data_IF_649903247931
#
_entry.id   IF_649903247931
#
_cell.length_a   1.000
_cell.length_b   1.000
_cell.length_c   1.000
_cell.angle_alpha   90.00
_cell.angle_beta   90.00
_cell.angle_gamma   90.00
#
_symmetry.space_group_name_H-M   'P 1'
#
loop_
_entity.id
_entity.type
_entity.pdbx_description
1 polymer ?
#
# COMPACT_ATOMS: atom_id res chain seq x y z
N UNK A 1 17.86 105.48 -15.60
CA UNK A 1 18.07 104.29 -15.45
C UNK A 1 17.41 103.50 -14.74
N UNK A 2 15.51 102.89 -15.13
CA UNK A 2 15.26 101.85 -14.78
C UNK A 2 14.19 102.00 -15.82
N UNK A 3 14.72 100.52 -17.10
CA UNK A 3 13.58 99.24 -16.77
C UNK A 3 13.43 98.67 -18.30
N UNK A 4 15.37 98.89 -18.64
CA UNK A 4 15.41 97.75 -19.91
C UNK A 4 16.28 96.23 -19.33
N UNK A 5 16.45 95.93 -18.17
CA UNK A 5 16.72 94.32 -18.25
C UNK A 5 15.31 93.92 -17.37
N UNK A 6 13.80 94.71 -17.16
CA UNK A 6 12.86 93.95 -17.05
C UNK A 6 12.35 92.99 -18.26
N UNK A 7 11.98 94.17 -19.08
CA UNK A 7 11.45 93.54 -20.50
C UNK A 7 12.55 92.58 -21.34
N UNK A 8 13.65 92.36 -20.92
CA UNK A 8 14.54 91.21 -21.73
C UNK A 8 13.96 89.64 -20.82
N UNK A 9 13.94 89.39 -19.38
CA UNK A 9 13.64 88.35 -18.89
C UNK A 9 12.94 87.87 -19.28
N UNK A 10 11.41 89.02 -18.95
CA UNK A 10 10.50 88.56 -19.01
C UNK A 10 9.72 87.39 -20.72
N UNK A 11 10.79 88.27 -21.66
CA UNK A 11 10.31 87.72 -22.97
C UNK A 11 11.35 86.26 -23.10
N UNK A 12 12.42 85.87 -22.41
CA UNK A 12 13.06 85.24 -22.48
C UNK A 12 12.27 83.95 -21.65
N UNK A 13 11.85 84.26 -20.51
CA UNK A 13 10.59 83.36 -19.84
C UNK A 13 9.31 83.03 -20.42
N UNK A 14 9.16 83.55 -21.40
CA UNK A 14 7.87 83.75 -22.39
C UNK A 14 8.38 82.40 -23.40
N UNK A 15 9.27 83.07 -23.88
CA UNK A 15 9.75 82.26 -24.55
C UNK A 15 10.34 80.44 -24.61
N UNK A 16 10.69 80.81 -22.90
CA UNK A 16 10.92 79.14 -22.46
C UNK A 16 9.79 78.51 -21.96
N UNK A 17 8.64 79.17 -22.04
CA UNK A 17 7.49 78.23 -21.53
C UNK A 17 6.41 78.24 -22.55
N UNK A 18 6.73 78.99 -23.70
CA UNK A 18 6.21 78.50 -24.87
C UNK A 18 6.93 77.50 -25.67
N UNK A 19 7.93 77.38 -25.52
CA UNK A 19 9.03 76.10 -25.49
C UNK A 19 9.11 74.55 -24.87
N UNK A 20 8.37 75.30 -23.41
CA UNK A 20 7.70 73.80 -22.60
C UNK A 20 6.43 73.33 -23.18
N UNK A 21 5.94 74.29 -23.63
CA UNK A 21 4.15 74.02 -23.87
C UNK A 21 4.65 72.65 -25.20
N UNK A 22 5.29 73.04 -25.90
CA UNK A 22 4.92 72.33 -27.55
C UNK A 22 5.75 71.32 -26.93
N UNK A 23 7.09 70.98 -26.21
CA UNK A 23 7.54 70.17 -25.69
C UNK A 23 6.56 69.18 -24.84
N UNK A 24 5.81 69.31 -24.19
CA UNK A 24 4.64 68.78 -23.69
C UNK A 24 3.34 68.34 -24.53
N UNK A 25 3.07 69.29 -25.67
CA UNK A 25 2.52 68.92 -26.81
C UNK A 25 2.74 68.04 -27.30
N UNK A 26 3.76 67.75 -27.78
CA UNK A 26 4.51 67.01 -28.42
C UNK A 26 4.73 65.45 -27.58
N UNK A 27 4.99 65.87 -26.35
CA UNK A 27 4.88 64.29 -25.54
C UNK A 27 3.34 64.10 -25.47
N UNK A 28 2.56 64.79 -25.16
CA UNK A 28 1.06 64.17 -25.28
C UNK A 28 0.70 63.65 -26.55
N UNK A 29 0.92 63.91 -27.65
CA UNK A 29 0.89 63.29 -29.07
C UNK A 29 1.49 62.20 -29.15
N UNK A 30 2.67 62.04 -28.59
CA UNK A 30 3.48 60.57 -28.77
C UNK A 30 2.71 59.55 -27.87
N UNK A 31 2.16 60.07 -26.06
CA UNK A 31 1.26 59.14 -25.65
C UNK A 31 0.22 58.96 -26.13
N UNK A 32 -0.63 59.63 -26.92
CA UNK A 32 -1.81 59.56 -27.15
C UNK A 32 -1.27 57.97 -28.77
N UNK A 33 -0.63 58.32 -29.48
CA UNK A 33 -0.03 57.09 -30.39
C UNK A 33 0.24 55.82 -29.69
N UNK A 34 0.48 55.91 -28.43
CA UNK A 34 1.46 54.80 -28.01
C UNK A 34 -0.21 54.24 -27.04
N UNK A 35 -1.40 54.97 -26.74
CA UNK A 35 -2.30 54.61 -26.52
C UNK A 35 -3.18 54.01 -27.84
N UNK A 36 -3.35 54.56 -28.69
CA UNK A 36 -4.05 53.78 -30.16
C UNK A 36 -3.26 52.85 -30.63
N UNK A 37 -1.67 52.54 -30.42
CA UNK A 37 -1.09 51.37 -30.77
C UNK A 37 -1.46 50.04 -29.93
N UNK A 38 -1.78 50.51 -28.28
CA UNK A 38 -2.27 49.37 -27.67
C UNK A 38 -3.73 48.96 -27.77
N UNK A 39 -4.04 50.46 -27.84
CA UNK A 39 -6.33 49.59 -28.37
C UNK A 39 -5.98 48.78 -29.20
N UNK A 40 -5.25 48.82 -30.12
CA UNK A 40 -5.00 47.90 -31.57
C UNK A 40 -4.91 46.44 -30.81
N UNK A 41 -3.77 46.43 -30.22
CA UNK A 41 -3.40 45.44 -29.69
C UNK A 41 -4.23 44.55 -28.88
N UNK A 42 -5.25 45.58 -28.29
CA UNK A 42 -6.39 44.97 -27.12
C UNK A 42 -7.48 44.11 -28.01
N UNK A 43 -7.44 45.03 -28.75
CA UNK A 43 -8.30 44.06 -29.67
C UNK A 43 -8.24 43.28 -30.48
N UNK A 44 -7.12 43.03 -31.31
CA UNK A 44 -6.25 41.53 -31.77
C UNK A 44 -6.04 40.73 -30.55
N UNK A 45 -5.57 41.09 -29.68
CA UNK A 45 -5.46 40.05 -28.28
C UNK A 45 -6.98 39.52 -28.02
N UNK A 46 -8.50 40.07 -28.19
CA UNK A 46 -9.51 40.31 -27.59
C UNK A 46 -9.93 38.92 -28.82
N UNK A 47 -9.99 39.25 -30.02
CA UNK A 47 -10.26 38.83 -31.40
C UNK A 47 -9.26 36.89 -30.74
N UNK A 48 -7.99 37.15 -30.57
CA UNK A 48 -7.31 36.04 -30.30
C UNK A 48 -8.07 35.06 -29.36
N UNK A 49 -8.32 35.77 -28.01
CA UNK A 49 -9.09 35.11 -27.17
C UNK A 49 -10.67 34.68 -27.68
N UNK A 50 -11.51 35.03 -28.06
CA UNK A 50 -12.67 34.33 -28.95
C UNK A 50 -12.70 34.03 -29.70
N UNK A 51 -11.17 34.06 -30.50
CA UNK A 51 -11.14 32.50 -31.29
C UNK A 51 -11.01 31.33 -30.58
N UNK A 52 -9.90 31.19 -29.83
CA UNK A 52 -9.67 30.41 -28.74
C UNK A 52 -10.57 29.90 -27.86
N UNK A 53 -11.57 30.50 -27.61
CA UNK A 53 -12.75 30.42 -26.70
C UNK A 53 -13.64 29.40 -27.85
N UNK A 54 -13.42 29.45 -29.21
CA UNK A 54 -14.59 29.03 -30.04
C UNK A 54 -13.77 27.74 -30.88
N UNK A 55 -12.84 27.61 -30.53
CA UNK A 55 -11.93 26.37 -31.01
C UNK A 55 -12.26 25.99 -29.84
N UNK A 56 -12.07 25.88 -28.90
CA UNK A 56 -12.27 25.42 -27.33
C UNK A 56 -13.45 24.89 -27.39
N UNK A 57 -14.93 25.52 -27.82
CA UNK A 57 -15.86 25.43 -27.89
C UNK A 57 -16.13 23.87 -28.97
N UNK A 58 -15.74 24.75 -30.09
CA UNK A 58 -15.43 23.50 -31.34
C UNK A 58 -15.10 21.90 -30.54
N UNK A 59 -13.46 22.16 -29.89
CA UNK A 59 -13.23 21.34 -29.97
C UNK A 59 -13.88 20.68 -28.27
N UNK A 60 -14.61 20.85 -27.67
CA UNK A 60 -16.18 20.63 -26.81
C UNK A 60 -16.69 19.86 -27.06
N UNK A 61 -17.10 19.93 -28.84
CA UNK A 61 -18.28 19.34 -29.33
C UNK A 61 -17.53 18.17 -30.46
N UNK A 62 -16.49 18.30 -30.58
CA UNK A 62 -15.94 17.15 -31.68
C UNK A 62 -15.40 16.44 -30.46
N UNK A 63 -14.65 16.37 -29.52
CA UNK A 63 -13.52 15.33 -28.56
C UNK A 63 -15.09 14.64 -27.69
N UNK A 64 -16.60 14.03 -27.85
CA UNK A 64 -17.00 13.14 -27.25
C UNK A 64 -15.48 12.23 -26.66
N UNK A 65 -15.51 11.45 -25.50
CA UNK A 65 -13.85 10.27 -25.43
C UNK A 65 -12.92 10.66 -25.20
N UNK A 66 -12.75 11.25 -24.02
CA UNK A 66 -11.95 10.64 -22.83
C UNK A 66 -12.54 10.13 -21.63
N UNK A 67 -12.83 8.60 -20.94
CA UNK A 67 -14.07 8.49 -20.00
C UNK A 67 -12.71 7.71 -19.49
N UNK A 68 -12.71 8.62 -18.41
CA UNK A 68 -12.28 7.65 -17.02
C UNK A 68 -12.63 6.61 -16.37
N UNK A 69 -12.19 5.45 -16.52
CA UNK A 69 -12.54 4.57 -16.35
C UNK A 69 -11.85 3.86 -15.41
N UNK A 70 -11.81 3.82 -13.80
CA UNK A 70 -11.52 3.19 -12.99
C UNK A 70 -11.71 1.88 -11.89
N UNK A 71 -10.85 1.14 -11.61
CA UNK A 71 -11.22 0.16 -10.67
C UNK A 71 -10.19 0.18 -9.51
N UNK A 72 -10.42 -1.19 -8.68
CA UNK A 72 -9.89 -1.10 -7.21
C UNK A 72 -8.27 -1.93 -8.06
N UNK A 73 -7.39 -0.98 -6.77
CA UNK A 73 -5.97 -1.04 -7.10
C UNK A 73 -5.49 -2.28 -6.75
N UNK A 74 -5.28 -3.08 -6.15
CA UNK A 74 -5.87 -4.62 -5.84
C UNK A 74 -6.64 -5.22 -5.71
N UNK A 75 -6.86 -6.82 -6.15
CA UNK A 75 -8.04 -7.03 -5.94
C UNK A 75 -7.61 -8.94 -5.42
N UNK A 76 -8.23 -9.51 -4.70
CA UNK A 76 -8.31 -10.71 -4.02
C UNK A 76 -9.41 -11.83 -4.38
N UNK A 77 -8.97 -13.24 -4.46
CA UNK A 77 -10.39 -13.69 -4.46
C UNK A 77 -9.85 -15.24 -4.07
N UNK A 78 -10.88 -15.78 -3.52
CA UNK A 78 -10.60 -17.53 -3.39
C UNK A 78 -11.58 -18.43 -4.76
N UNK A 79 -10.65 -19.56 -4.51
CA UNK A 79 -10.69 -20.40 -5.83
C UNK A 79 -12.26 -20.45 -5.73
N UNK A 80 -12.80 -20.48 -6.50
CA UNK A 80 -14.34 -20.80 -7.37
C UNK A 80 -14.96 -19.99 -6.40
N UNK A 81 -14.88 -18.57 -5.93
CA UNK A 81 -15.39 -17.77 -5.73
C UNK A 81 -15.29 -16.30 -6.51
N UNK A 82 -16.56 -16.02 -6.46
CA UNK A 82 -16.67 -14.27 -7.71
C UNK A 82 -15.97 -13.26 -7.02
N UNK A 83 -14.50 -13.30 -7.58
CA UNK A 83 -14.27 -11.77 -7.23
C UNK A 83 -15.16 -10.60 -7.88
N UNK A 84 -15.21 -9.17 -7.85
CA UNK A 84 -16.15 -8.33 -7.89
C UNK A 84 -14.64 -6.79 -7.90
N UNK A 85 -15.16 -6.30 -9.55
CA UNK A 85 -14.51 -5.23 -9.69
C UNK A 85 -15.55 -4.35 -10.66
N UNK A 86 -15.38 -3.27 -9.49
CA UNK A 86 -16.48 -2.06 -9.80
C UNK A 86 -15.51 -1.33 -10.79
N UNK A 87 -15.99 -1.23 -11.73
CA UNK A 87 -15.82 0.04 -13.05
C UNK A 87 -16.42 0.94 -13.08
N UNK A 88 -15.83 2.41 -12.74
CA UNK A 88 -16.80 3.32 -12.57
C UNK A 88 -16.69 4.49 -13.81
N UNK A 89 -17.39 4.38 -14.95
CA UNK A 89 -16.98 5.69 -15.88
C UNK A 89 -17.49 6.97 -15.65
N UNK A 90 -16.61 8.00 -15.90
CA UNK A 90 -16.76 9.10 -15.22
C UNK A 90 -16.08 10.41 -16.91
N UNK A 91 -16.45 11.47 -17.04
CA UNK A 91 -15.85 12.68 -17.85
C UNK A 91 -14.38 13.07 -16.98
N UNK A 92 -14.45 14.04 -17.79
CA UNK A 92 -12.90 14.84 -17.47
C UNK A 92 -13.19 15.36 -16.05
N UNK A 93 -14.21 16.39 -16.08
CA UNK A 93 -14.00 16.45 -14.87
C UNK A 93 -14.54 15.81 -13.29
N UNK A 94 -14.93 14.47 -13.64
CA UNK A 94 -14.92 13.53 -12.84
C UNK A 94 -16.58 13.35 -12.17
N UNK A 95 -17.68 13.90 -13.28
CA UNK A 95 -18.82 13.13 -13.12
C UNK A 95 -18.75 12.67 -13.63
N UNK A 96 -20.10 10.97 -12.84
CA UNK A 96 -20.39 10.09 -13.83
C UNK A 96 -21.20 10.31 -15.17
N UNK A 97 -21.01 9.14 -16.19
CA UNK A 97 -21.09 9.51 -17.61
C UNK A 97 -21.34 8.35 -18.23
N UNK A 98 -22.84 7.96 -18.55
CA UNK A 98 -23.03 7.26 -19.22
C UNK A 98 -23.24 6.60 -20.66
N UNK A 99 -22.06 5.43 -21.39
CA UNK A 99 -22.46 5.75 -22.73
C UNK A 99 -22.78 3.91 -23.00
N UNK A 100 -23.36 3.75 -23.94
CA UNK A 100 -23.76 2.65 -24.53
C UNK A 100 -22.14 1.52 -25.15
N UNK A 101 -21.52 1.25 -24.24
CA UNK A 101 -19.86 0.84 -24.56
C UNK A 101 -19.79 -0.41 -24.51
N UNK A 102 -19.07 -1.00 -25.33
CA UNK A 102 -19.06 -2.00 -25.04
C UNK A 102 -17.62 -2.77 -24.25
N UNK A 103 -18.38 -2.63 -22.57
CA UNK A 103 -16.88 -2.72 -21.67
C UNK A 103 -16.48 -4.41 -22.27
N UNK A 104 -15.40 -5.28 -22.32
CA UNK A 104 -14.81 -5.86 -22.55
C UNK A 104 -13.45 -6.17 -21.42
N UNK A 105 -13.88 -7.26 -20.36
CA UNK A 105 -12.62 -7.99 -20.35
C UNK A 105 -11.98 -9.21 -20.68
N UNK A 106 -10.80 -9.49 -19.83
CA UNK A 106 -10.43 -10.59 -20.31
C UNK A 106 -9.07 -10.90 -19.06
N UNK A 107 -8.76 -12.08 -19.28
CA UNK A 107 -7.61 -12.82 -18.35
C UNK A 107 -6.91 -13.29 -19.57
N UNK A 108 -5.44 -12.40 -19.15
CA UNK A 108 -4.46 -12.45 -20.51
C UNK A 108 -3.45 -13.55 -19.64
N UNK A 109 -3.03 -13.69 -18.34
CA UNK A 109 -2.05 -14.39 -18.02
C UNK A 109 -2.14 -15.11 -16.27
N UNK A 110 -2.34 -16.21 -16.32
CA UNK A 110 -1.98 -16.95 -15.03
C UNK A 110 -0.54 -17.08 -15.05
N UNK A 111 -0.06 -17.11 -13.74
CA UNK A 111 1.41 -17.51 -13.92
C UNK A 111 1.28 -18.44 -12.32
N UNK A 112 1.27 -19.77 -12.76
CA UNK A 112 1.05 -21.08 -11.90
C UNK A 112 2.71 -21.41 -11.66
N UNK A 113 3.05 -21.24 -10.06
CA UNK A 113 4.22 -22.27 -9.39
C UNK A 113 3.50 -23.70 -9.52
N UNK A 114 4.52 -24.37 -9.85
CA UNK A 114 4.10 -25.78 -10.01
C UNK A 114 5.72 -26.25 -8.92
N UNK A 115 4.96 -27.36 -8.09
CA UNK A 115 6.28 -27.64 -7.35
C UNK A 115 6.43 -28.95 -8.31
N UNK A 116 7.89 -28.95 -8.43
CA UNK A 116 8.92 -30.13 -9.01
C UNK A 116 8.95 -31.19 -8.58
N UNK A 117 9.39 -32.13 -9.22
CA UNK A 117 9.55 -33.51 -8.37
C UNK A 117 10.93 -33.17 -7.24
N UNK A 118 11.93 -32.29 -7.79
CA UNK A 118 12.91 -31.81 -6.65
C UNK A 118 12.39 -30.75 -5.33
N UNK A 119 11.12 -30.84 -5.23
CA UNK A 119 10.71 -29.57 -4.31
C UNK A 119 10.91 -28.05 -4.79
N UNK A 120 11.35 -28.10 -5.95
CA UNK A 120 11.42 -26.45 -6.01
C UNK A 120 10.37 -25.87 -7.09
N UNK A 121 10.06 -24.63 -6.91
CA UNK A 121 9.16 -23.76 -7.71
C UNK A 121 9.38 -23.70 -9.02
N UNK A 122 8.69 -23.57 -10.34
CA UNK A 122 8.94 -23.41 -11.39
C UNK A 122 7.32 -22.40 -11.63
N UNK A 123 7.70 -21.02 -12.37
CA UNK A 123 6.64 -19.96 -12.76
C UNK A 123 6.52 -20.51 -13.95
N UNK A 124 5.13 -20.79 -14.32
CA UNK A 124 5.06 -20.52 -15.51
C UNK A 124 4.27 -20.21 -16.36
N UNK A 125 3.55 -19.23 -17.19
CA UNK A 125 3.01 -17.91 -17.93
C UNK A 125 1.81 -19.28 -18.53
N UNK A 126 0.86 -19.03 -18.15
CA UNK A 126 -0.17 -19.93 -18.94
C UNK A 126 -1.64 -18.88 -19.97
N UNK A 127 -2.25 -19.19 -21.04
CA UNK A 127 -2.96 -18.56 -21.06
C UNK A 127 -4.35 -19.12 -20.47
N UNK A 128 -5.40 -18.59 -20.25
CA UNK A 128 -6.76 -19.45 -19.69
C UNK A 128 -8.13 -18.35 -20.41
N UNK A 129 -9.08 -19.07 -20.36
CA UNK A 129 -9.84 -18.80 -20.61
C UNK A 129 -11.34 -18.12 -20.10
N UNK A 130 -12.49 -17.43 -20.77
CA UNK A 130 -13.45 -16.50 -20.23
C UNK A 130 -14.35 -17.26 -19.08
N UNK A 131 -13.95 -17.36 -17.99
CA UNK A 131 -14.99 -16.82 -16.99
C UNK A 131 -14.55 -15.48 -15.99
N UNK A 132 -14.65 -14.58 -17.64
CA UNK A 132 -15.08 -13.39 -16.48
C UNK A 132 -16.57 -12.49 -17.34
N UNK A 133 -17.50 -11.96 -16.08
CA UNK A 133 -18.78 -11.59 -17.05
C UNK A 133 -18.69 -10.22 -16.31
N UNK A 134 -19.34 -9.56 -17.74
CA UNK A 134 -19.63 -8.43 -17.66
C UNK A 134 -20.81 -7.90 -17.33
N UNK A 135 -21.21 -7.04 -15.83
CA UNK A 135 -22.66 -6.99 -15.83
C UNK A 135 -22.89 -5.21 -15.97
N UNK A 136 -24.10 -4.58 -16.44
CA UNK A 136 -24.33 -3.16 -15.95
C UNK A 136 -24.81 -3.10 -14.68
N UNK A 137 -24.04 -2.37 -13.39
CA UNK A 137 -24.97 -2.69 -12.18
C UNK A 137 -26.02 -1.36 -12.15
N UNK A 138 -24.85 -0.12 -12.96
CA UNK A 138 -25.88 1.04 -13.00
C UNK A 138 -25.37 1.72 -14.80
N UNK A 139 -26.13 2.87 -14.91
CA UNK A 139 -25.76 3.79 -15.96
C UNK A 139 -24.56 3.93 -16.61
N UNK A 140 -24.02 4.31 -15.04
CA UNK A 140 -22.11 4.23 -14.96
C UNK A 140 -21.13 3.76 -14.42
N UNK A 141 -22.06 2.48 -13.97
CA UNK A 141 -20.93 1.49 -13.23
C UNK A 141 -21.54 -0.10 -13.97
N UNK A 142 -19.79 -0.75 -14.12
CA UNK A 142 -20.08 -2.11 -14.67
C UNK A 142 -19.37 -3.10 -13.61
N UNK A 143 -20.40 -4.30 -13.14
CA UNK A 143 -19.49 -4.98 -11.86
C UNK A 143 -18.84 -6.19 -13.06
N UNK A 144 -17.88 -6.02 -13.12
CA UNK A 144 -16.53 -7.23 -13.90
C UNK A 144 -16.67 -8.12 -12.61
N UNK A 145 -17.34 -8.89 -12.80
CA UNK A 145 -17.41 -10.71 -11.97
C UNK A 145 -16.47 -11.81 -12.53
N UNK A 146 -14.91 -11.89 -11.88
CA UNK A 146 -14.54 -13.23 -12.24
C UNK A 146 -14.34 -14.10 -11.22
N UNK A 147 -14.21 -15.09 -11.85
CA UNK A 147 -14.51 -16.43 -11.11
C UNK A 147 -12.78 -17.72 -11.50
N UNK A 148 -12.41 -17.52 -10.27
CA UNK A 148 -10.71 -18.56 -10.65
C UNK A 148 -10.84 -19.41 -10.03
N UNK A 149 -10.73 -20.95 -11.25
CA UNK A 149 -10.62 -22.03 -10.98
C UNK A 149 -9.08 -22.53 -10.30
N UNK A 150 -8.44 -21.83 -10.53
CA UNK A 150 -7.05 -22.26 -9.75
C UNK A 150 -6.69 -21.07 -9.00
N UNK A 151 -5.37 -21.32 -7.71
CA UNK A 151 -4.98 -20.47 -7.15
C UNK A 151 -3.40 -19.87 -7.84
N UNK A 152 -3.34 -18.78 -7.43
CA UNK A 152 -1.73 -18.34 -8.23
C UNK A 152 -1.92 -16.46 -8.25
N UNK A 153 -1.20 -16.02 -8.98
CA UNK A 153 -1.23 -14.98 -9.64
C UNK A 153 -2.26 -14.83 -10.75
N UNK A 154 -3.33 -14.30 -10.85
CA UNK A 154 -3.84 -14.08 -12.17
C UNK A 154 -3.90 -12.29 -12.67
N UNK A 155 -3.59 -12.10 -14.15
CA UNK A 155 -3.86 -10.70 -14.69
C UNK A 155 -5.57 -10.47 -15.40
N UNK A 156 -5.87 -9.16 -15.06
CA UNK A 156 -6.86 -9.18 -15.40
C UNK A 156 -7.25 -8.12 -16.20
N UNK A 157 -7.19 -8.08 -17.70
CA UNK A 157 -7.54 -7.03 -18.54
C UNK A 157 -8.74 -6.36 -18.82
N UNK A 158 -9.06 -5.14 -18.46
CA UNK A 158 -10.18 -4.54 -18.43
C UNK A 158 -10.06 -3.41 -19.59
N UNK A 159 -10.89 -3.44 -20.58
CA UNK A 159 -11.01 -2.14 -21.38
C UNK A 159 -12.20 -1.83 -21.61
N UNK A 160 -12.55 -1.03 -21.64
CA UNK A 160 -13.75 0.02 -23.06
C UNK A 160 -13.27 0.36 -24.51
N UNK A 161 -13.81 -0.25 -25.34
CA UNK A 161 -14.00 0.15 -26.51
C UNK A 161 -12.06 0.29 -27.11
N UNK A 162 -11.68 -1.01 -26.43
CA UNK A 162 -10.45 -2.20 -26.89
C UNK A 162 -9.58 -0.60 -26.75
N UNK A 163 -9.71 0.13 -25.26
CA UNK A 163 -8.51 0.50 -24.65
C UNK A 163 -8.44 0.27 -23.26
N UNK A 164 -7.08 0.21 -22.37
CA UNK A 164 -6.95 -0.32 -21.39
C UNK A 164 -8.09 0.87 -20.44
N UNK A 165 -8.86 1.03 -19.13
CA UNK A 165 -9.09 1.43 -18.33
C UNK A 165 -7.82 1.93 -17.23
N UNK A 166 -8.02 2.64 -16.62
CA UNK A 166 -6.91 3.09 -15.69
C UNK A 166 -6.52 2.04 -14.32
N UNK A 167 -5.81 2.24 -14.12
CA UNK A 167 -5.03 1.03 -13.10
C UNK A 167 -5.17 -0.66 -13.90
N UNK A 168 -5.90 -0.93 -14.95
CA UNK A 168 -5.72 -2.45 -15.95
C UNK A 168 -4.78 -1.98 -16.66
N UNK A 169 -3.89 -3.47 -16.82
CA UNK A 169 -4.02 -4.99 -16.34
C UNK A 169 -3.60 -4.74 -14.60
N UNK A 170 -4.78 -5.11 -13.91
CA UNK A 170 -5.05 -5.90 -12.38
C UNK A 170 -4.40 -6.85 -11.97
N UNK A 171 -3.54 -6.99 -11.31
CA UNK A 171 -3.00 -7.89 -10.66
C UNK A 171 -4.27 -8.67 -9.36
N UNK A 172 -4.61 -9.83 -9.85
CA UNK A 172 -5.67 -10.92 -8.84
C UNK A 172 -4.79 -12.05 -7.86
N UNK A 173 -5.20 -11.78 -6.89
CA UNK A 173 -4.49 -13.08 -6.17
C UNK A 173 -5.42 -13.71 -5.58
N UNK A 174 -5.43 -14.88 -6.03
CA UNK A 174 -6.01 -15.95 -6.12
C UNK A 174 -5.84 -16.99 -5.03
N UNK A 175 -7.01 -17.20 -3.80
CA UNK A 175 -6.06 -17.77 -2.90
C UNK A 175 -7.08 -19.37 -2.84
N UNK A 176 -6.58 -20.50 -2.16
CA UNK A 176 -7.22 -21.83 -1.82
C UNK A 176 -8.19 -21.34 -0.78
N UNK A 177 -9.35 -21.76 -0.91
CA UNK A 177 -10.02 -21.65 0.19
C UNK A 177 -9.64 -22.64 1.46
N UNK A 178 -9.93 -21.85 2.84
CA UNK A 178 -9.45 -22.35 3.68
C UNK A 178 -9.19 -23.60 4.00
N UNK A 179 -10.07 -24.25 3.78
CA UNK A 179 -10.67 -25.64 4.01
C UNK A 179 -10.13 -26.81 3.17
N UNK A 180 -9.16 -26.37 2.11
CA UNK A 180 -8.28 -26.58 1.29
C UNK A 180 -6.76 -26.95 1.62
N UNK A 181 -6.54 -26.34 2.42
CA UNK A 181 -5.00 -26.01 3.21
C UNK A 181 -4.33 -27.28 3.57
N UNK A 182 -4.10 -28.18 2.78
CA UNK A 182 -3.90 -29.72 3.14
C UNK A 182 -2.58 -29.74 3.39
N UNK A 183 -1.65 -30.41 2.73
CA UNK A 183 -0.05 -30.51 3.37
C UNK A 183 0.20 -29.48 2.64
N UNK A 184 1.57 -28.76 3.21
CA UNK A 184 2.61 -28.06 2.87
C UNK A 184 3.18 -28.38 1.39
N UNK A 185 3.36 -27.74 0.69
CA UNK A 185 3.49 -27.71 -0.90
C UNK A 185 5.31 -27.48 -1.06
N UNK A 186 5.61 -26.55 -0.09
CA UNK A 186 7.22 -26.75 0.21
C UNK A 186 7.56 -26.42 1.58
N UNK A 187 8.77 -27.09 2.36
CA UNK A 187 9.27 -26.27 3.48
C UNK A 187 11.06 -25.73 3.30
N UNK A 188 10.61 -24.80 3.85
CA UNK A 188 12.19 -24.15 3.89
C UNK A 188 12.64 -24.35 5.33
N UNK A 189 13.94 -25.54 5.59
CA UNK A 189 14.23 -25.49 6.93
C UNK A 189 15.86 -25.43 6.60
N UNK A 190 16.61 -25.81 8.03
CA UNK A 190 17.73 -24.99 8.22
C UNK A 190 17.43 -23.63 8.81
N UNK A 191 16.81 -23.23 9.52
CA UNK A 191 16.42 -21.51 9.55
C UNK A 191 16.94 -21.24 11.68
N UNK A 192 17.32 -20.62 11.83
CA UNK A 192 17.21 -20.53 13.57
C UNK A 192 16.19 -19.57 13.88
N UNK A 193 15.12 -20.39 14.54
CA UNK A 193 14.17 -20.10 15.42
C UNK A 193 13.36 -18.60 14.25
N UNK A 194 12.95 -19.27 13.25
CA UNK A 194 11.98 -18.61 12.01
C UNK A 194 10.82 -17.19 13.11
N UNK A 195 10.98 -16.05 12.89
CA UNK A 195 10.18 -15.28 13.74
C UNK A 195 9.35 -14.81 12.76
N UNK A 196 9.75 -13.79 12.26
CA UNK A 196 8.82 -13.00 10.88
C UNK A 196 9.42 -13.13 9.63
N UNK A 197 8.38 -13.35 8.32
CA UNK A 197 8.74 -13.42 7.57
C UNK A 197 7.67 -12.39 6.34
N UNK A 198 8.63 -11.81 5.30
CA UNK A 198 7.61 -11.07 4.17
C UNK A 198 8.39 -11.43 2.79
N UNK A 199 8.17 -11.01 1.89
CA UNK A 199 8.63 -10.90 0.36
C UNK A 199 8.66 -9.90 -0.12
N UNK A 200 9.65 -9.93 -1.08
CA UNK A 200 10.21 -8.25 -1.77
C UNK A 200 8.80 -8.73 -3.11
N UNK A 201 9.63 -7.51 -4.05
CA UNK A 201 8.97 -6.96 -4.97
C UNK A 201 9.48 -8.48 -6.35
N UNK A 202 10.69 -8.79 -6.01
CA UNK A 202 11.31 -10.04 -6.89
C UNK A 202 10.43 -11.56 -6.42
N UNK A 203 10.29 -11.33 -5.47
CA UNK A 203 9.28 -12.98 -4.58
C UNK A 203 10.62 -13.61 -4.03
N UNK A 204 11.29 -12.97 -3.44
CA UNK A 204 12.30 -13.70 -2.60
C UNK A 204 12.18 -13.61 -1.02
N UNK A 205 12.04 -14.67 -0.58
CA UNK A 205 11.19 -14.57 0.87
C UNK A 205 12.57 -14.10 1.74
N UNK A 206 12.33 -13.13 2.50
CA UNK A 206 13.33 -12.54 3.84
C UNK A 206 12.62 -12.93 5.03
N UNK A 207 13.50 -13.31 6.04
CA UNK A 207 12.93 -14.22 6.95
C UNK A 207 13.82 -13.83 8.28
N UNK A 208 13.34 -13.38 9.42
CA UNK A 208 14.52 -12.70 10.81
C UNK A 208 14.62 -14.35 11.09
N UNK A 209 15.60 -14.59 11.90
CA UNK A 209 16.20 -15.62 12.46
C UNK A 209 16.46 -15.45 13.88
N UNK A 210 15.52 -15.79 14.23
CA UNK A 210 15.41 -14.34 16.28
C UNK A 210 17.32 -14.92 16.88
N UNK A 211 17.24 -16.31 16.79
CA UNK A 211 18.26 -17.02 17.60
C UNK A 211 19.54 -16.57 17.11
N UNK A 212 19.94 -16.60 15.62
CA UNK A 212 21.32 -16.10 15.26
C UNK A 212 21.35 -14.71 14.69
N UNK A 213 20.37 -14.10 15.07
CA UNK A 213 20.74 -13.02 15.04
C UNK A 213 20.81 -11.89 13.97
N UNK A 214 20.04 -12.36 12.88
CA UNK A 214 20.45 -11.89 11.46
C UNK A 214 18.84 -12.10 10.62
N UNK A 215 18.91 -11.94 9.31
CA UNK A 215 17.77 -11.95 8.39
C UNK A 215 18.24 -12.92 7.54
N UNK A 216 17.47 -13.54 6.59
CA UNK A 216 18.28 -14.54 5.84
C UNK A 216 17.13 -13.99 4.53
N UNK A 217 17.57 -14.05 3.14
CA UNK A 217 17.16 -13.53 1.96
C UNK A 217 16.75 -14.99 0.91
N UNK A 218 15.99 -15.93 0.63
CA UNK A 218 16.00 -17.00 -0.13
C UNK A 218 15.38 -16.07 -1.28
N UNK A 219 15.74 -17.44 -2.35
CA UNK A 219 15.09 -16.95 -3.93
C UNK A 219 13.83 -18.56 -4.15
N UNK A 220 13.29 -17.57 -5.06
CA UNK A 220 12.43 -18.01 -5.54
C UNK A 220 12.23 -19.85 -5.45
N UNK A 221 13.45 -20.56 -5.67
CA UNK A 221 13.83 -22.04 -4.96
C UNK A 221 13.56 -22.27 -3.66
N UNK A 222 13.75 -21.24 -2.83
CA UNK A 222 14.35 -21.60 -1.54
C UNK A 222 15.56 -21.29 -1.09
N UNK A 223 16.50 -21.42 -1.97
CA UNK A 223 17.90 -21.21 -1.81
C UNK A 223 18.31 -19.95 -0.98
N UNK A 224 19.10 -19.93 0.31
CA UNK A 224 19.77 -18.76 0.62
C UNK A 224 20.30 -18.34 -0.05
N UNK A 225 20.19 -16.81 -0.30
CA UNK A 225 21.00 -16.06 -1.45
C UNK A 225 21.92 -15.19 -0.83
N UNK A 226 21.48 -14.67 0.12
CA UNK A 226 21.95 -13.21 1.29
C UNK A 226 21.41 -13.66 2.46
N UNK A 227 22.50 -12.87 3.26
CA UNK A 227 22.47 -12.92 5.27
C UNK A 227 22.77 -11.20 5.33
N UNK A 228 22.24 -10.87 5.96
CA UNK A 228 22.70 -9.83 7.14
C UNK A 228 21.94 -9.37 8.17
N UNK A 229 22.79 -9.35 9.20
CA UNK A 229 22.85 -8.53 10.30
C UNK A 229 23.67 -9.67 11.34
N UNK A 230 24.02 -9.49 12.39
CA UNK A 230 25.08 -10.00 13.15
C UNK A 230 24.41 -9.23 14.95
N UNK A 231 24.67 -10.49 15.97
CA UNK A 231 24.40 -9.90 17.04
C UNK A 231 25.32 -8.81 17.89
N UNK A 232 24.67 -8.07 18.12
CA UNK A 232 25.30 -6.75 18.59
C UNK A 232 24.30 -5.26 18.89
N UNK A 233 24.72 -4.29 19.44
CA UNK A 233 23.95 -3.25 19.54
C UNK A 233 24.39 -1.84 18.38
N UNK A 234 25.36 -2.10 18.07
CA UNK A 234 25.86 -1.15 17.16
C UNK A 234 24.52 -0.54 15.93
N UNK A 235 24.30 0.29 15.00
CA UNK A 235 23.37 0.39 13.94
C UNK A 235 23.80 -1.04 13.17
N UNK A 236 23.31 -1.61 12.37
CA UNK A 236 23.45 -2.78 11.22
C UNK A 236 23.81 -3.87 12.65
N UNK A 237 23.61 -4.19 13.53
CA UNK A 237 23.58 -5.06 14.58
C UNK A 237 22.39 -5.63 14.93
N UNK A 238 21.64 -6.46 15.13
CA UNK A 238 20.46 -6.93 15.53
C UNK A 238 20.79 -8.38 16.30
N UNK A 239 19.17 -7.73 17.94
CA UNK A 239 19.41 -8.45 18.78
C UNK A 239 18.01 -9.60 18.65
N UNK A 240 17.60 -10.58 18.77
CA UNK A 240 16.39 -11.35 18.41
C UNK A 240 15.68 -10.47 17.57
N UNK A 241 16.06 -10.59 15.86
CA UNK A 241 15.00 -9.83 15.35
C UNK A 241 13.51 -10.48 15.31
N UNK A 242 12.84 -10.03 14.87
CA UNK A 242 11.17 -10.27 15.53
C UNK A 242 10.07 -9.76 14.12
N UNK A 243 9.85 -9.04 13.38
CA UNK A 243 8.96 -8.71 12.70
C UNK A 243 9.66 -7.80 11.59
N UNK A 244 9.10 -8.33 10.88
CA UNK A 244 9.61 -7.72 9.37
C UNK A 244 8.53 -6.97 8.65
N UNK A 245 9.21 -5.95 8.20
CA UNK A 245 8.21 -5.69 6.76
C UNK A 245 8.50 -5.05 5.31
N UNK A 246 7.89 -5.01 4.60
CA UNK A 246 8.61 -4.34 3.15
C UNK A 246 7.87 -2.79 2.79
N UNK A 247 8.53 -1.85 2.51
CA UNK A 247 7.57 -0.94 1.91
C UNK A 247 7.21 -0.74 0.01
N UNK A 248 7.14 0.18 -0.34
CA UNK A 248 6.93 0.11 -1.95
C UNK A 248 7.94 0.44 -2.74
N UNK A 249 9.05 0.95 -1.99
CA UNK A 249 10.29 0.98 -2.46
C UNK A 249 11.75 -0.51 -2.12
N UNK A 250 10.25 -1.62 -1.63
CA UNK A 250 11.67 -1.81 -1.40
C UNK A 250 12.26 -2.60 -0.14
N UNK A 251 11.83 -1.49 0.70
CA UNK A 251 13.37 -1.30 2.08
C UNK A 251 12.68 -2.09 2.95
N UNK A 252 13.62 -2.72 3.80
CA UNK A 252 12.96 -3.66 4.74
C UNK A 252 13.48 -3.05 5.68
N UNK A 253 12.09 -3.53 6.60
CA UNK A 253 11.74 -2.91 7.82
C UNK A 253 11.78 -4.47 8.99
N UNK A 254 12.56 -3.93 10.13
CA UNK A 254 13.19 -5.36 11.20
C UNK A 254 12.93 -4.42 12.44
N UNK A 255 12.10 -5.21 13.16
CA UNK A 255 12.30 -4.68 14.84
C UNK A 255 12.58 -5.99 15.48
N UNK A 256 13.53 -4.98 16.21
CA UNK A 256 14.59 -5.98 16.97
C UNK A 256 15.10 -5.29 18.41
N UNK A 257 14.86 -6.51 19.46
CA UNK A 257 15.21 -6.12 20.67
C UNK A 257 14.19 -4.45 21.05
N UNK A 258 15.00 -3.40 21.45
CA UNK A 258 14.05 -2.28 21.63
C UNK A 258 14.10 -1.38 20.09
N UNK A 259 14.78 -1.36 18.93
CA UNK A 259 15.05 -1.08 18.05
C UNK A 259 13.88 -0.98 16.57
N UNK A 260 13.52 -0.42 15.69
CA UNK A 260 13.28 -0.41 14.32
C UNK A 260 14.48 0.10 13.80
N UNK A 261 14.74 -0.67 12.47
CA UNK A 261 15.63 -0.54 11.61
C UNK A 261 14.97 -0.72 10.17
N UNK A 262 15.69 0.04 9.24
CA UNK A 262 15.65 0.27 7.94
C UNK A 262 16.67 0.12 7.29
N UNK A 263 16.51 -1.07 6.43
CA UNK A 263 17.60 -1.68 5.36
C UNK A 263 17.53 -1.40 3.73
N UNK A 264 17.69 -1.44 2.91
CA UNK A 264 17.53 -1.80 1.86
C UNK A 264 17.49 -3.57 1.28
N UNK A 265 16.88 -3.87 0.11
CA UNK A 265 16.83 -4.95 -0.18
C UNK A 265 18.16 -5.93 -0.12
N UNK A 266 19.67 -4.87 -0.16
CA UNK A 266 21.19 -5.59 -0.33
C UNK A 266 21.59 -5.67 1.21
N UNK A 267 20.47 -5.05 2.41
CA UNK A 267 21.32 -5.23 3.20
C UNK A 267 21.75 -4.24 3.88
N UNK A 268 21.84 -3.01 3.43
CA UNK A 268 22.46 -1.57 3.83
C UNK A 268 21.52 -1.39 4.23
N UNK A 269 21.93 -0.73 5.90
CA UNK A 269 21.48 0.09 7.05
C UNK A 269 20.96 1.59 6.47
N UNK A 270 19.69 2.00 6.07
CA UNK A 270 19.14 3.20 6.19
C UNK A 270 18.81 3.99 7.28
N UNK A 271 17.99 3.46 8.05
CA UNK A 271 18.19 4.38 9.53
C UNK A 271 17.87 3.55 10.59
N UNK A 272 18.38 3.63 11.67
CA UNK A 272 17.80 2.94 12.77
C UNK A 272 17.21 3.72 14.23
N UNK A 273 16.14 3.59 14.36
CA UNK A 273 15.54 4.10 15.39
C UNK A 273 15.45 3.49 16.92
N UNK A 274 15.16 3.95 17.89
CA UNK A 274 14.54 3.18 19.28
C UNK A 274 15.25 3.07 20.22
N UNK A 275 15.00 2.82 21.23
CA UNK A 275 15.97 2.47 22.54
C UNK A 275 15.06 1.99 23.79
N UNK A 276 15.16 1.33 24.61
CA UNK A 276 14.40 0.96 25.81
C UNK A 276 13.43 1.86 26.74
N UNK A 277 12.77 2.07 26.69
CA UNK A 277 11.86 2.70 27.68
C UNK A 277 10.37 3.02 26.76
N UNK A 278 9.38 4.09 27.72
CA UNK A 278 8.21 4.02 27.62
C UNK A 278 8.06 5.31 26.42
N UNK A 279 8.56 6.20 26.12
CA UNK A 279 8.27 7.72 25.41
C UNK A 279 8.39 7.28 24.54
N UNK A 280 7.69 8.48 23.24
CA UNK A 280 7.64 8.04 22.17
C UNK A 280 9.08 7.83 21.12
N UNK A 281 8.75 7.11 20.22
CA UNK A 281 9.95 6.58 19.71
C UNK A 281 10.98 5.62 20.71
N UNK A 282 10.61 5.41 21.83
CA UNK A 282 11.24 4.35 22.04
C UNK A 282 10.33 3.20 22.18
N UNK A 283 11.33 1.86 22.71
CA UNK A 283 10.16 1.00 22.85
C UNK A 283 10.44 -0.70 23.75
N UNK A 284 9.50 -1.34 23.87
CA UNK A 284 10.11 -2.74 24.63
C UNK A 284 8.89 -3.36 24.28
N UNK A 285 10.07 -4.77 24.27
CA UNK A 285 9.63 -5.80 22.97
C UNK A 285 8.83 -5.58 22.00
N UNK A 286 9.31 -4.95 21.20
CA UNK A 286 8.53 -4.22 19.81
C UNK A 286 8.70 -5.55 18.71
N UNK A 287 7.43 -6.00 18.54
CA UNK A 287 7.20 -7.10 17.70
C UNK A 287 6.93 -7.01 16.25
N UNK A 288 5.52 -7.28 16.05
CA UNK A 288 5.08 -6.76 14.31
C UNK A 288 5.08 -5.77 14.04
N UNK A 289 5.53 -5.37 12.89
CA UNK A 289 5.61 -3.96 12.16
C UNK A 289 4.91 -4.38 10.15
N UNK A 290 4.04 -2.90 10.16
CA UNK A 290 3.51 -3.14 8.85
C UNK A 290 3.86 -1.75 8.61
N UNK A 291 3.63 -1.89 6.82
CA UNK A 291 4.31 -0.88 6.39
C UNK A 291 2.11 -0.66 5.36
N UNK A 292 2.02 1.06 5.66
CA UNK A 292 0.86 1.13 5.24
C UNK A 292 1.10 2.70 4.24
N UNK A 293 0.66 2.59 2.94
CA UNK A 293 0.53 4.53 2.60
C UNK A 293 1.12 5.33 3.54
N UNK A 294 2.63 5.16 3.14
CA UNK A 294 3.80 5.48 3.69
C UNK A 294 3.87 5.91 5.38
N UNK A 295 3.05 4.97 6.11
CA UNK A 295 3.01 5.06 7.71
C UNK A 295 3.74 3.54 8.07
N UNK A 296 4.32 3.65 8.85
CA UNK A 296 5.25 2.35 9.30
C UNK A 296 4.84 2.28 10.67
N UNK A 297 3.89 0.97 10.87
CA UNK A 297 2.75 0.97 12.24
C UNK A 297 3.80 -0.10 13.11
N UNK A 298 4.55 -0.03 14.70
CA UNK A 298 4.94 -0.98 15.42
C UNK A 298 3.89 -1.34 16.75
N UNK A 299 3.81 -2.82 16.94
CA UNK A 299 3.52 -3.33 17.44
C UNK A 299 4.45 -3.37 18.97
N UNK A 300 4.17 -2.31 20.19
CA UNK A 300 5.55 -1.97 21.21
C UNK A 300 4.89 -2.73 22.35
N UNK A 301 5.29 -4.18 22.12
CA UNK A 301 4.21 -5.37 22.67
C UNK A 301 4.43 -4.98 24.62
N UNK A 302 5.61 -4.84 24.91
CA UNK A 302 5.83 -4.46 26.35
C UNK A 302 4.85 -3.36 27.09
N UNK A 303 5.38 -2.43 26.26
CA UNK A 303 4.11 -0.90 26.80
C UNK A 303 2.94 -0.71 25.60
N UNK A 304 2.19 -2.38 25.62
CA UNK A 304 0.70 -2.35 25.28
C UNK A 304 0.30 -1.11 24.43
N UNK A 305 0.76 -1.01 23.04
CA UNK A 305 0.18 0.35 22.50
C UNK A 305 0.75 0.18 20.43
N UNK A 306 0.28 0.47 19.74
CA UNK A 306 1.00 0.65 18.75
C UNK A 306 1.73 2.18 18.03
N UNK A 307 3.25 2.03 17.79
CA UNK A 307 3.50 3.38 17.58
C UNK A 307 3.50 3.56 16.08
N UNK A 308 3.34 4.52 15.45
CA UNK A 308 3.17 4.89 13.67
C UNK A 308 3.88 6.05 13.42
N UNK A 309 4.82 5.67 12.73
CA UNK A 309 6.09 6.51 12.49
C UNK A 309 5.67 6.61 10.44
N UNK A 310 6.27 7.94 9.85
CA UNK A 310 6.35 8.41 8.62
C UNK A 310 7.18 7.12 8.12
N UNK A 311 7.77 7.05 6.74
CA UNK A 311 8.92 6.60 5.81
C UNK A 311 10.02 6.95 6.26
N UNK A 312 9.84 8.10 6.40
CA UNK A 312 11.15 8.34 7.16
C UNK A 312 11.75 7.99 8.84
N UNK A 313 10.65 7.25 9.19
CA UNK A 313 11.04 6.57 10.63
C UNK A 313 11.15 8.31 11.94
N UNK A 314 10.06 9.33 11.48
CA UNK A 314 9.49 10.09 12.21
C UNK A 314 8.76 9.52 12.98
N UNK A 315 8.15 10.26 14.62
CA UNK A 315 7.09 9.58 15.37
C UNK A 315 6.04 10.61 14.55
N UNK A 316 4.65 9.79 14.68
CA UNK A 316 3.30 10.68 14.47
C UNK A 316 2.45 10.42 15.20
N UNK A 317 2.45 9.42 15.89
CA UNK A 317 1.29 8.89 16.86
C UNK A 317 1.25 7.60 18.00
N UNK A 318 0.66 7.39 18.34
CA UNK A 318 0.40 6.27 19.35
C UNK A 318 -1.10 5.89 19.44
N UNK A 319 -1.19 4.35 18.96
CA UNK A 319 -2.60 3.87 19.52
C UNK A 319 -2.65 2.97 20.22
N UNK A 320 -3.58 3.17 21.32
CA UNK A 320 -4.13 2.35 22.38
C UNK A 320 -3.55 2.64 23.69
N UNK A 321 -3.83 2.06 24.41
CA UNK A 321 -3.17 1.76 26.21
C UNK A 321 -2.86 0.46 26.78
N UNK A 322 -2.43 0.24 27.66
CA UNK A 322 -2.54 -0.88 28.33
C UNK A 322 -3.91 -1.05 29.07
N UNK A 323 -4.68 -2.47 28.91
CA UNK A 323 -5.61 -2.83 29.44
C UNK A 323 -6.19 -3.64 28.58
N UNK A 324 -7.94 -3.97 28.92
CA UNK A 324 -8.64 -5.15 28.37
C UNK A 324 -9.82 -4.79 27.63
N UNK A 325 -9.91 -2.97 27.57
CA UNK A 325 -11.45 -2.11 27.23
C UNK A 325 -11.29 -2.59 26.19
N UNK A 326 -12.10 -1.87 25.40
CA UNK A 326 -12.35 -1.28 23.70
C UNK A 326 -11.36 -0.55 23.38
N UNK A 327 -10.39 -0.68 22.49
CA UNK A 327 -8.47 0.30 21.70
C UNK A 327 -7.99 0.16 22.61
N UNK A 328 -7.70 -0.74 23.96
CA UNK A 328 -7.03 -0.52 24.65
C UNK A 328 -6.17 -2.16 24.66
N UNK A 329 -4.68 -2.05 24.86
CA UNK A 329 -3.91 -3.45 24.26
C UNK A 329 -3.30 -4.14 25.26
N UNK A 330 -3.86 -5.29 25.40
CA UNK A 330 -2.51 -6.74 26.34
C UNK A 330 -1.43 -7.31 25.20
N UNK A 331 -0.35 -6.74 25.49
CA UNK A 331 0.71 -7.35 24.94
C UNK A 331 0.53 -7.46 23.26
N UNK A 332 0.15 -6.47 22.11
CA UNK A 332 -0.50 -6.70 21.28
C UNK A 332 1.20 -7.17 19.92
N UNK A 333 0.62 -8.25 19.22
CA UNK A 333 1.92 -9.14 18.88
C UNK A 333 2.02 -8.73 16.88
N UNK A 334 0.73 -8.49 16.33
CA UNK A 334 0.74 -8.41 15.06
C UNK A 334 0.09 -7.30 14.61
N UNK A 335 0.23 -7.07 12.95
CA UNK A 335 -0.99 -6.51 12.77
C UNK A 335 -0.84 -6.13 11.11
N UNK A 336 -2.22 -6.19 10.95
CA UNK A 336 -2.53 -5.91 9.34
C UNK A 336 -3.64 -5.10 8.67
N UNK A 337 -3.39 -4.70 7.84
CA UNK A 337 -4.72 -4.10 7.33
C UNK A 337 -5.24 -4.45 6.04
N UNK A 338 -7.00 -4.30 6.18
CA UNK A 338 -7.33 -5.15 4.97
C UNK A 338 -7.74 -3.87 3.81
N UNK A 339 -8.91 -4.30 2.64
CA UNK A 339 -8.57 -3.45 1.67
C UNK A 339 -9.07 -2.20 2.21
N UNK A 340 -9.81 -1.82 2.89
CA UNK A 340 -10.69 -0.92 3.36
C UNK A 340 -9.44 0.18 4.24
N UNK A 341 -8.97 -0.24 5.11
CA UNK A 341 -8.13 0.09 5.66
C UNK A 341 -8.05 -0.08 7.04
N UNK A 342 -8.96 -0.67 7.73
CA UNK A 342 -9.62 -1.52 8.80
C UNK A 342 -7.66 -2.20 9.32
N UNK A 343 -7.60 -1.80 10.39
CA UNK A 343 -6.65 -2.52 11.32
C UNK A 343 -6.86 -3.47 12.35
N UNK A 344 -6.12 -4.44 12.00
CA UNK A 344 -6.37 -6.04 12.72
C UNK A 344 -5.24 -5.92 13.64
N UNK A 345 -5.33 -6.56 15.42
CA UNK A 345 -4.21 -6.09 16.15
C UNK A 345 -4.73 -7.65 16.88
N UNK A 346 -3.40 -8.70 17.02
CA UNK A 346 -3.45 -9.14 17.56
C UNK A 346 -2.66 -9.10 18.86
N UNK A 347 -3.49 -9.97 19.78
CA UNK A 347 -3.65 -9.37 21.42
C UNK A 347 -3.01 -11.18 22.20
N UNK A 348 -1.69 -11.05 22.40
CA UNK A 348 -1.24 -12.65 22.89
C UNK A 348 -1.71 -12.66 24.45
N UNK A 349 -1.91 -11.25 25.51
CA UNK A 349 -2.54 -11.06 26.11
C UNK A 349 -3.80 -11.38 26.54
N UNK A 350 -4.35 -10.15 25.92
CA UNK A 350 -6.00 -10.85 25.60
C UNK A 350 -6.58 -11.51 25.21
N UNK A 351 -6.03 -12.71 24.55
CA UNK A 351 -6.59 -13.56 23.63
C UNK A 351 -7.36 -13.54 22.58
N UNK A 352 -6.97 -11.52 22.07
CA UNK A 352 -7.99 -11.52 21.14
C UNK A 352 -7.37 -11.13 20.06
N UNK A 353 -8.32 -10.82 18.55
CA UNK A 353 -7.95 -10.05 17.47
C UNK A 353 -9.04 -8.77 18.00
N UNK A 354 -8.33 -7.53 17.77
CA UNK A 354 -9.15 -6.19 17.79
C UNK A 354 -9.02 -5.95 16.35
N UNK A 355 -10.70 -5.23 16.01
CA UNK A 355 -10.35 -4.89 14.29
C UNK A 355 -10.40 -3.14 15.11
N UNK A 356 -9.61 -1.92 14.14
CA UNK A 356 -9.80 -0.55 14.39
C UNK A 356 -9.89 -0.05 13.19
N UNK A 357 -10.56 1.27 12.68
CA UNK A 357 -10.49 1.74 11.61
C UNK A 357 -9.24 2.35 11.69
N UNK A 358 -8.46 2.99 10.34
CA UNK A 358 -7.28 3.32 9.97
C UNK A 358 -6.90 5.30 11.19
N UNK A 359 -8.52 5.43 11.84
CA UNK A 359 -8.03 6.43 12.88
C UNK A 359 -7.88 5.62 14.25
N UNK A 360 -7.76 4.37 14.71
CA UNK A 360 -7.89 3.76 15.62
C UNK A 360 -8.78 3.35 16.52
N UNK A 361 -10.23 3.90 15.98
CA UNK A 361 -11.07 3.83 16.60
C UNK A 361 -11.63 2.08 16.67
N UNK A 362 -12.00 1.42 17.41
CA UNK A 362 -12.60 0.36 17.48
C UNK A 362 -14.12 0.07 16.71
N UNK A 363 -14.14 -1.01 16.01
CA UNK A 363 -14.96 -1.56 15.26
C UNK A 363 -15.26 -2.97 15.54
N UNK A 364 -14.71 -4.14 16.23
CA UNK A 364 -14.98 -5.37 16.65
C UNK A 364 -14.14 -6.04 17.45
N UNK A 365 -14.57 -6.85 17.90
CA UNK A 365 -13.24 -8.00 18.66
C UNK A 365 -13.76 -9.67 18.21
N UNK A 366 -12.92 -10.51 17.97
CA UNK A 366 -12.84 -11.65 18.00
C UNK A 366 -11.91 -12.72 18.41
N UNK A 367 -11.97 -13.79 18.92
CA UNK A 367 -11.21 -14.63 18.96
C UNK A 367 -11.05 -15.20 21.02
N UNK A 368 -11.89 -14.65 21.63
CA UNK A 368 -11.88 -14.54 23.21
C UNK A 368 -12.91 -16.26 23.39
N UNK A 369 -13.54 -16.84 22.10
CA UNK A 369 -14.44 -17.94 22.94
C UNK A 369 -14.96 -18.63 21.59
N UNK A 370 -15.55 -19.90 22.00
CA UNK A 370 -16.15 -20.66 20.66
C UNK A 370 -15.53 -21.35 20.01
N UNK A 371 -15.08 -22.00 18.83
CA UNK A 371 -14.16 -22.92 17.90
C UNK A 371 -13.37 -22.14 17.42
N UNK A 372 -13.08 -20.99 17.62
CA UNK A 372 -11.92 -19.85 17.14
C UNK A 372 -11.18 -19.38 18.07
N UNK A 373 -11.42 -20.01 19.95
CA UNK A 373 -10.91 -19.21 20.43
C UNK A 373 -9.40 -18.75 20.40
N UNK A 374 -8.97 -18.13 20.67
CA UNK A 374 -7.52 -17.95 20.26
C UNK A 374 -6.34 -18.26 21.91
N UNK A 375 -5.43 -19.03 22.05
CA UNK A 375 -4.57 -19.15 23.14
C UNK A 375 -3.13 -18.30 22.64
N UNK A 376 -2.62 -17.18 23.47
CA UNK A 376 -1.84 -16.34 23.01
C UNK A 376 -1.65 -16.12 21.27
N UNK A 377 -2.67 -15.40 20.68
CA UNK A 377 -2.05 -15.32 19.24
C UNK A 377 -0.99 -14.37 18.90
N UNK A 378 -0.12 -14.62 17.63
CA UNK A 378 0.79 -13.97 17.46
C UNK A 378 0.53 -13.08 15.99
N UNK A 379 1.54 -13.75 14.73
CA UNK A 379 1.23 -13.10 13.62
C UNK A 379 -0.23 -13.03 12.74
N UNK A 380 -0.58 -12.22 12.31
CA UNK A 380 -1.92 -12.51 11.51
C UNK A 380 -1.81 -12.09 9.51
N UNK A 381 -2.22 -12.83 9.11
CA UNK A 381 -2.41 -12.22 7.06
C UNK A 381 -3.44 -11.92 7.09
N UNK A 382 -4.06 -11.22 6.08
CA UNK A 382 -5.40 -11.10 5.68
C UNK A 382 -4.88 -11.63 3.99
N UNK A 383 -6.28 -12.79 3.33
CA UNK A 383 -6.34 -13.39 2.35
C UNK A 383 -7.32 -13.19 2.13
N UNK A 384 -7.87 -12.32 0.90
CA UNK A 384 -9.31 -12.94 0.39
C UNK A 384 -10.19 -11.88 1.57
N UNK A 385 -11.29 -12.44 1.86
CA UNK A 385 -11.72 -12.24 2.76
C UNK A 385 -11.70 -12.78 4.36
N UNK A 386 -10.75 -13.59 4.53
CA UNK A 386 -10.84 -14.52 5.44
C UNK A 386 -9.08 -13.99 6.13
N UNK A 387 -9.47 -14.21 7.22
CA UNK A 387 -7.86 -13.65 8.58
C UNK A 387 -7.41 -15.08 9.02
N UNK A 388 -5.94 -15.07 8.86
CA UNK A 388 -5.31 -16.28 9.15
C UNK A 388 -4.61 -15.70 10.74
N UNK A 389 -4.85 -16.67 11.57
CA UNK A 389 -4.17 -16.02 12.68
C UNK A 389 -3.25 -17.31 13.27
N UNK A 390 -1.80 -16.79 13.47
CA UNK A 390 -1.06 -17.85 14.23
C UNK A 390 -1.45 -17.59 16.11
N UNK A 391 -2.04 -18.93 16.07
CA UNK A 391 -2.22 -19.08 17.62
C UNK A 391 -1.33 -20.25 17.88
N UNK A 392 -0.13 -19.07 18.54
CA UNK A 392 1.23 -20.58 19.07
C UNK A 392 0.56 -21.19 20.27
N UNK A 393 -0.43 -20.71 21.35
CA UNK A 393 0.06 -21.33 22.42
C UNK A 393 -0.92 -22.96 22.37
N UNK A 394 -1.60 -22.80 21.24
CA UNK A 394 -2.37 -23.93 20.63
C UNK A 394 -1.86 -24.80 19.81
N UNK A 395 -0.85 -24.14 19.12
CA UNK A 395 0.57 -25.02 17.58
C UNK A 395 -0.59 -25.19 16.46
N UNK A 396 -1.32 -23.84 16.30
CA UNK A 396 -2.16 -24.31 15.17
C UNK A 396 -2.64 -22.87 14.20
N UNK A 397 -3.35 -22.71 13.23
CA UNK A 397 -3.56 -21.41 12.48
C UNK A 397 -5.20 -21.55 12.14
N UNK A 398 -5.55 -20.35 13.20
CA UNK A 398 -7.01 -20.05 13.25
C UNK A 398 -7.58 -19.50 11.78
N UNK A 399 -8.53 -19.66 11.29
CA UNK A 399 -9.03 -18.71 10.59
C UNK A 399 -10.69 -18.04 10.14
N UNK A 400 -11.00 -16.88 10.36
CA UNK A 400 -11.80 -16.36 10.24
C UNK A 400 -11.90 -15.43 9.26
N UNK A 401 -13.59 -15.29 8.65
CA UNK A 401 -14.11 -14.25 8.50
C UNK A 401 -13.72 -12.95 8.63
N UNK A 402 -13.91 -11.98 7.65
CA UNK A 402 -13.30 -10.24 8.14
C UNK A 402 -14.84 -9.75 9.26
N UNK A 403 -15.63 -10.68 9.60
CA UNK A 403 -17.02 -10.56 10.26
C UNK A 403 -16.03 -11.00 11.75
N UNK A 404 -15.52 -11.66 11.70
CA UNK A 404 -14.74 -12.61 12.95
C UNK A 404 -15.37 -13.72 13.02
N UNK A 405 -16.02 -13.94 12.41
CA UNK A 405 -16.88 -15.55 12.44
C UNK A 405 -15.53 -16.72 12.42
N UNK A 406 -15.94 -17.90 13.01
CA UNK A 406 -15.02 -19.09 12.72
C UNK A 406 -15.13 -19.42 11.48
N UNK A 407 -14.44 -20.04 10.46
CA UNK A 407 -14.11 -20.78 9.08
C UNK A 407 -13.41 -22.50 9.73
N UNK A 408 -12.26 -22.35 10.16
CA UNK A 408 -11.69 -23.61 10.53
C UNK A 408 -10.89 -23.22 10.92
N UNK A 409 -9.63 -24.54 11.53
CA UNK A 409 -8.09 -24.45 11.82
C UNK A 409 -7.37 -25.40 11.00
N UNK A 410 -6.06 -25.16 10.94
CA UNK A 410 -5.13 -26.37 10.52
C UNK A 410 -3.91 -25.90 11.45
N UNK A 411 -3.19 -27.34 10.98
CA UNK A 411 -1.69 -27.36 12.23
C UNK A 411 -2.48 -28.17 13.86
N UNK A 412 -1.43 -28.69 13.92
CA UNK A 412 -1.10 -29.26 15.64
C UNK A 412 0.02 -29.32 15.98
N UNK A 413 0.83 -29.14 17.01
CA UNK A 413 1.91 -29.19 17.77
C UNK A 413 2.49 -30.80 17.17
N UNK A 414 3.76 -30.47 16.58
CA UNK A 414 4.45 -31.40 15.92
C UNK A 414 5.53 -31.20 14.85
N UNK A 415 6.67 -32.34 14.41
CA UNK A 415 7.85 -32.07 13.72
C UNK A 415 7.14 -32.13 12.07
N UNK A 416 6.36 -33.15 11.58
CA UNK A 416 5.71 -33.50 10.85
C UNK A 416 5.47 -32.07 9.84
N UNK A 417 5.86 -32.28 8.60
CA UNK A 417 4.82 -31.73 7.55
C UNK A 417 3.24 -31.58 7.53
N UNK A 418 2.87 -30.19 7.92
CA UNK A 418 1.91 -30.05 7.80
C UNK A 418 1.09 -29.94 9.74
N UNK A 419 2.59 -30.41 10.69
CA UNK A 419 2.42 -29.93 11.65
C UNK A 419 3.50 -28.59 11.69
N UNK A 420 2.83 -28.28 13.27
CA UNK A 420 3.57 -26.48 13.31
C UNK A 420 3.70 -26.62 14.67
N UNK A 421 5.13 -26.04 15.64
CA UNK A 421 4.91 -25.60 16.79
C UNK A 421 5.73 -24.39 17.16
N UNK A 422 4.75 -23.80 17.91
CA UNK A 422 4.80 -22.32 17.91
C UNK A 422 4.38 -21.63 16.62
N UNK A 423 3.68 -21.50 15.63
CA UNK A 423 3.65 -20.67 14.65
C UNK A 423 3.78 -18.84 15.23
N UNK A 424 4.68 -18.38 14.89
CA UNK A 424 4.99 -17.02 14.84
C UNK A 424 4.03 -16.19 13.95
N UNK A 425 4.51 -16.22 12.54
CA UNK A 425 4.20 -15.22 11.74
C UNK A 425 3.47 -15.62 10.48
N UNK A 426 2.39 -15.29 9.90
CA UNK A 426 1.70 -16.21 8.75
C UNK A 426 1.84 -15.06 7.49
N UNK A 427 2.10 -15.06 6.40
CA UNK A 427 2.11 -14.33 4.84
C UNK A 427 1.40 -15.13 4.25
N UNK A 428 1.57 -14.24 2.39
CA UNK A 428 1.37 -14.80 1.71
C UNK A 428 2.93 -14.37 0.38
N UNK A 429 2.92 -15.22 -0.07
CA UNK A 429 4.08 -14.77 -1.72
C UNK A 429 2.85 -14.23 -2.52
N UNK A 430 3.13 -13.85 -3.78
CA UNK A 430 2.60 -12.91 -4.87
C UNK A 430 1.89 -14.21 -5.57
N UNK A 431 1.69 -15.45 -5.39
CA UNK A 431 1.04 -17.05 -6.09
C UNK A 431 -0.22 -17.32 -5.15
N UNK A 432 -0.63 -16.32 -3.76
CA UNK A 432 -1.43 -17.04 -3.02
C UNK A 432 -1.42 -18.12 -1.96
N UNK A 433 -0.26 -18.16 -1.93
CA UNK A 433 0.45 -19.64 -0.79
C UNK A 433 0.63 -18.85 0.35
N UNK A 434 -0.01 -19.40 1.11
CA UNK A 434 0.14 -19.35 2.75
C UNK A 434 1.60 -19.51 2.88
N UNK A 435 2.51 -18.90 4.08
CA UNK A 435 3.56 -19.24 3.92
C UNK A 435 3.57 -18.98 5.95
N UNK A 436 4.34 -19.90 6.28
CA UNK A 436 4.23 -20.09 7.88
C UNK A 436 5.55 -19.86 9.19
N UNK A 437 5.88 -19.47 9.48
CA UNK A 437 7.15 -19.33 10.34
C UNK A 437 6.96 -20.24 11.57
N UNK A 438 7.07 -21.63 11.25
CA UNK A 438 7.18 -22.96 12.58
C UNK A 438 8.20 -22.90 12.93
N UNK A 439 7.95 -22.04 14.07
CA UNK A 439 9.24 -20.89 14.98
C UNK A 439 10.00 -22.73 15.44
N UNK A 440 10.00 -23.44 16.63
CA UNK A 440 10.24 -24.33 17.12
C UNK A 440 10.72 -25.38 16.36
N UNK A 441 10.16 -25.79 14.88
CA UNK A 441 11.10 -26.56 13.93
C UNK A 441 11.80 -25.92 13.22
N UNK A 442 12.15 -24.98 13.13
CA UNK A 442 13.42 -23.91 12.94
C UNK A 442 13.43 -24.16 11.14
N UNK A 443 12.06 -23.73 10.32
CA UNK A 443 11.39 -24.37 9.51
C UNK A 443 10.23 -23.38 8.95
N UNK A 444 9.87 -22.66 7.63
CA UNK A 444 8.84 -22.05 7.21
C UNK A 444 7.83 -23.31 6.13
N UNK A 445 7.18 -23.25 6.32
CA UNK A 445 6.16 -24.35 5.83
C UNK A 445 5.26 -23.46 5.28
N UNK A 446 4.77 -23.64 3.50
CA UNK A 446 4.36 -23.09 2.61
C UNK A 446 3.09 -23.53 1.77
N UNK A 447 1.86 -23.50 2.13
CA UNK A 447 0.61 -24.47 2.05
C UNK A 447 0.19 -24.08 0.40
#
# INVERSE_FOLDING_TARGET
>A
MLNVKTSHSFWISIVQEAERVQAKEEELAHTQQQLNEKEDQLKSSEALVANLQHQLQQAKILAPYIIKASGPGLVSATVNQAAHILVELSDYSGRPYSLHQNITATLEHVYEATPTSSKRWLWSKKPHGNNVVVVTASPFQYDVTYTAAKQGKHTLRVKVDNKDIDNSPFDVMVYAHPSQLGQPKKVVAGLSTPYGITFNKQEEMIVSEMVSHRISVFDRRGQKVRVFGSRGDAPHQMKYPRGLAIDDADNIYVTSEHRLQKFTTGGELLKCIGQRGKKEGEFDDPRGVTVRNNNVYVCDCDNHRIQVFSINLNFIRSIGSRGNGVGEFDAPDGLKFDTDGNMYVTESGNERVQVLDSTGKFLREFGREGKGKLGSPSGLHIADKYVYVCDHGDDRIVVYEASGHFVTSFGKRGVKEGELYEPRCITSCANGFISVCDFTNNRVQIF
#
